data_IF_421146173072
#
_entry.id   IF_421146173072
#
_cell.length_a   1.000
_cell.length_b   1.000
_cell.length_c   1.000
_cell.angle_alpha   90.00
_cell.angle_beta   90.00
_cell.angle_gamma   90.00
#
_symmetry.space_group_name_H-M   'P 1'
#
loop_
_entity.id
_entity.type
_entity.pdbx_description
1 polymer ?
#
# COMPACT_ATOMS: atom_id res chain seq x y z
N UNK A 1 21.64 17.37 -35.86
CA UNK A 1 21.74 17.60 -34.40
C UNK A 1 21.88 15.94 -34.65
N UNK A 2 22.84 15.93 -33.42
CA UNK A 2 23.00 14.59 -32.91
C UNK A 2 22.15 13.77 -31.97
N UNK A 3 21.09 13.77 -31.81
CA UNK A 3 20.31 13.34 -31.09
C UNK A 3 21.70 12.07 -29.78
N UNK A 4 21.66 12.69 -28.93
CA UNK A 4 22.69 12.50 -27.56
C UNK A 4 21.64 11.02 -27.25
N UNK A 5 22.26 9.65 -27.54
CA UNK A 5 21.17 8.40 -26.54
C UNK A 5 21.57 8.98 -25.17
N UNK A 6 20.26 8.97 -24.83
CA UNK A 6 20.70 8.99 -23.05
C UNK A 6 20.68 7.73 -22.74
N UNK A 7 21.20 7.16 -22.15
CA UNK A 7 21.60 6.12 -21.41
C UNK A 7 20.93 6.01 -19.98
N UNK A 8 20.12 4.94 -20.17
CA UNK A 8 19.28 5.07 -18.94
C UNK A 8 20.46 4.44 -17.64
N UNK A 9 19.92 5.62 -16.72
CA UNK A 9 20.70 5.06 -15.37
C UNK A 9 20.02 3.99 -14.66
N UNK A 10 20.88 2.88 -14.39
CA UNK A 10 20.70 1.94 -13.53
C UNK A 10 20.98 1.82 -12.46
N UNK A 11 22.07 2.49 -12.11
CA UNK A 11 22.99 2.42 -10.84
C UNK A 11 22.82 3.84 -10.25
N UNK A 12 22.14 4.28 -9.42
CA UNK A 12 21.80 5.36 -8.50
C UNK A 12 23.26 6.10 -7.92
N UNK A 13 23.89 4.92 -7.53
CA UNK A 13 25.71 5.50 -7.38
C UNK A 13 26.00 6.30 -8.08
N UNK A 14 25.96 6.17 -9.54
CA UNK A 14 26.66 6.72 -10.88
C UNK A 14 25.91 8.24 -10.80
N UNK A 15 24.98 8.73 -9.59
CA UNK A 15 24.51 10.00 -9.93
C UNK A 15 25.10 11.07 -9.09
N UNK A 16 26.02 10.58 -8.53
CA UNK A 16 26.62 11.15 -7.25
C UNK A 16 26.17 11.57 -5.52
N UNK A 17 26.50 11.89 -4.81
CA UNK A 17 25.53 11.57 -3.53
C UNK A 17 24.49 12.68 -3.27
N UNK A 18 24.78 14.28 -4.15
CA UNK A 18 23.65 15.22 -3.76
C UNK A 18 22.48 14.61 -4.73
N UNK A 19 22.57 14.14 -5.98
CA UNK A 19 21.46 14.21 -6.40
C UNK A 19 20.75 12.61 -6.22
N UNK A 20 21.33 11.25 -5.77
CA UNK A 20 20.69 10.57 -4.84
C UNK A 20 20.34 10.72 -3.81
N UNK A 21 20.90 11.76 -2.86
CA UNK A 21 19.39 12.24 -1.78
C UNK A 21 18.75 12.91 -2.09
N UNK A 22 18.67 14.00 -3.23
CA UNK A 22 17.42 14.89 -3.36
C UNK A 22 16.21 13.78 -3.93
N UNK A 23 16.72 12.64 -4.92
CA UNK A 23 15.53 11.74 -5.64
C UNK A 23 15.36 10.63 -4.35
N UNK A 24 16.07 10.48 -3.59
CA UNK A 24 15.36 9.64 -2.16
C UNK A 24 14.54 10.30 -1.57
N UNK A 25 14.84 11.69 -1.17
CA UNK A 25 13.82 12.67 -0.12
C UNK A 25 12.48 13.06 -1.23
N UNK A 26 12.56 13.20 -2.54
CA UNK A 26 11.35 13.15 -3.13
C UNK A 26 10.81 11.69 -3.20
N UNK A 27 11.24 10.37 -3.51
CA UNK A 27 10.59 9.51 -3.91
C UNK A 27 10.25 9.04 -2.35
N UNK A 28 10.38 9.55 -1.15
CA UNK A 28 10.19 9.06 0.46
C UNK A 28 8.10 10.04 0.51
N UNK A 29 8.46 11.87 -0.34
CA UNK A 29 7.39 12.34 -0.25
C UNK A 29 6.38 12.02 -0.91
N UNK A 30 6.62 11.10 -2.18
CA UNK A 30 5.94 10.71 -3.07
C UNK A 30 4.94 9.42 -2.75
N UNK A 31 5.92 8.66 -2.11
CA UNK A 31 5.06 7.33 -1.94
C UNK A 31 4.35 7.92 -0.24
N UNK A 32 4.80 8.71 0.65
CA UNK A 32 4.16 8.58 1.95
C UNK A 32 2.78 9.50 1.89
N UNK A 33 2.25 10.43 0.82
CA UNK A 33 0.97 10.36 0.38
C UNK A 33 0.17 9.53 0.41
N UNK A 34 0.42 8.57 -0.63
CA UNK A 34 -0.28 7.52 -1.38
C UNK A 34 -0.46 6.59 -0.06
N UNK A 35 0.65 6.53 1.06
CA UNK A 35 0.96 5.69 2.06
C UNK A 35 -0.29 5.96 3.32
N UNK A 36 -0.42 7.13 3.47
CA UNK A 36 -1.48 8.18 4.64
C UNK A 36 -2.88 7.60 3.56
N UNK A 37 -2.96 7.71 2.42
CA UNK A 37 -3.96 8.31 1.79
C UNK A 37 -5.19 7.54 1.90
N UNK A 38 -4.88 5.90 1.29
CA UNK A 38 -5.10 4.91 1.60
C UNK A 38 -6.03 4.88 3.11
N UNK A 39 -5.64 4.25 4.27
CA UNK A 39 -6.63 4.40 5.11
C UNK A 39 -7.27 5.51 5.66
N UNK A 40 -7.15 6.82 5.17
CA UNK A 40 -8.30 7.46 5.58
C UNK A 40 -9.02 6.97 4.14
N UNK A 41 -9.41 7.03 3.62
CA UNK A 41 -10.47 7.12 2.46
C UNK A 41 -11.07 5.71 2.56
N UNK A 42 -10.45 4.48 2.88
CA UNK A 42 -11.22 3.14 3.51
C UNK A 42 -11.73 3.46 4.67
N UNK A 43 -11.80 4.24 5.83
CA UNK A 43 -12.30 4.49 7.08
C UNK A 43 -13.25 5.77 6.63
N UNK A 44 -13.10 6.46 5.84
CA UNK A 44 -13.95 6.95 5.31
C UNK A 44 -15.19 6.48 4.63
N UNK A 45 -14.72 5.09 3.81
CA UNK A 45 -15.60 4.57 3.13
C UNK A 45 -17.03 3.73 4.25
N UNK A 46 -16.37 3.19 5.14
CA UNK A 46 -16.95 2.60 6.01
C UNK A 46 -17.70 3.62 6.99
N UNK A 47 -17.11 4.59 7.25
CA UNK A 47 -18.27 5.68 7.92
C UNK A 47 -19.08 6.11 7.37
N UNK A 48 -18.73 6.24 5.84
CA UNK A 48 -20.05 6.69 5.10
C UNK A 48 -21.44 5.60 5.23
N UNK A 49 -21.01 4.08 4.85
CA UNK A 49 -21.94 3.48 4.96
C UNK A 49 -22.00 2.38 6.09
N UNK A 50 -21.66 2.56 7.42
CA UNK A 50 -21.88 1.89 8.37
C UNK A 50 -22.51 2.86 9.44
N UNK A 51 -21.98 4.07 9.37
CA UNK A 51 -22.41 5.40 10.52
C UNK A 51 -21.57 5.03 11.36
N UNK A 52 -19.84 4.40 11.37
CA UNK A 52 -19.56 3.73 12.55
C UNK A 52 -17.61 3.75 12.32
N UNK A 53 -17.14 4.99 12.81
CA UNK A 53 -15.36 5.04 12.96
C UNK A 53 -14.40 3.60 12.50
N UNK A 54 -14.02 3.04 12.22
CA UNK A 54 -12.58 2.20 11.81
C UNK A 54 -11.80 2.10 13.14
N UNK A 55 -11.78 1.33 14.22
CA UNK A 55 -11.12 1.99 15.42
C UNK A 55 -10.25 0.68 15.63
N UNK A 56 -10.31 -0.76 14.83
CA UNK A 56 -9.33 -1.27 14.96
C UNK A 56 -8.57 -2.05 13.28
N UNK A 57 -7.64 -1.65 13.08
CA UNK A 57 -6.41 -2.19 12.47
C UNK A 57 -5.91 -1.53 11.03
N UNK A 58 -7.07 -0.38 10.70
CA UNK A 58 -6.74 0.46 9.56
C UNK A 58 -6.45 1.78 10.02
N UNK A 59 -5.41 2.05 10.79
CA UNK A 59 -4.94 3.39 11.17
C UNK A 59 -4.25 3.86 10.28
N UNK A 60 -3.67 4.89 9.95
CA UNK A 60 -2.68 5.77 9.57
C UNK A 60 -1.38 5.10 10.18
N UNK A 61 -1.21 5.38 11.20
CA UNK A 61 0.24 4.74 12.08
C UNK A 61 0.56 3.39 12.00
N UNK A 62 -0.81 2.30 12.08
CA UNK A 62 -0.23 0.71 11.59
C UNK A 62 -0.10 0.52 10.58
N UNK A 63 -0.50 1.59 9.32
CA UNK A 63 -0.42 1.23 7.84
C UNK A 63 0.97 1.57 7.37
N UNK A 64 1.60 2.84 8.29
CA UNK A 64 2.77 2.97 7.71
C UNK A 64 3.65 2.42 8.68
N UNK A 65 3.50 1.90 10.04
CA UNK A 65 4.46 0.96 10.54
C UNK A 65 4.44 -0.52 9.63
N UNK A 66 3.54 -1.21 9.18
CA UNK A 66 3.50 -2.46 8.47
C UNK A 66 4.21 -2.13 6.95
N UNK A 67 3.95 -0.63 6.32
CA UNK A 67 4.35 -0.68 4.93
C UNK A 67 5.98 -0.12 5.26
N UNK A 68 6.67 0.19 6.37
CA UNK A 68 8.18 0.34 6.87
C UNK A 68 8.84 -1.20 7.53
N UNK A 69 7.65 -1.97 7.99
CA UNK A 69 8.61 -3.66 7.93
C UNK A 69 8.28 -4.34 6.98
N UNK A 70 7.36 -4.33 6.02
CA UNK A 70 7.00 -5.33 4.84
C UNK A 70 8.47 -4.95 4.20
N UNK A 71 8.74 -3.40 3.50
CA UNK A 71 9.93 -3.20 2.78
C UNK A 71 11.15 -3.47 3.72
N UNK A 72 11.30 -3.04 4.20
CA UNK A 72 12.64 -4.04 5.33
C UNK A 72 12.95 -5.14 4.75
N UNK A 73 11.87 -6.55 5.07
CA UNK A 73 12.09 -7.58 4.93
C UNK A 73 12.46 -7.93 3.28
N UNK A 74 11.54 -6.72 2.50
CA UNK A 74 11.56 -6.98 1.17
C UNK A 74 12.90 -6.80 0.74
N UNK A 75 13.73 -5.96 1.52
CA UNK A 75 15.26 -5.53 0.55
C UNK A 75 15.83 -6.54 1.26
N UNK A 76 15.43 -7.20 2.74
CA UNK A 76 16.38 -8.57 3.16
C UNK A 76 16.62 -9.86 2.03
N UNK A 77 14.78 -9.84 1.85
CA UNK A 77 14.57 -11.42 0.87
C UNK A 77 15.47 -10.90 -0.70
N UNK A 78 15.46 -9.65 -1.23
CA UNK A 78 16.12 -9.18 -2.37
C UNK A 78 17.41 -8.92 -2.30
N UNK A 79 18.08 -8.98 -1.11
CA UNK A 79 19.57 -8.88 -0.63
C UNK A 79 20.05 -7.09 -1.46
N UNK A 80 18.48 -6.62 -0.92
CA UNK A 80 19.61 -4.90 -1.69
C UNK A 80 19.67 -4.63 -2.50
N UNK A 81 19.30 -5.84 -4.27
CA UNK A 81 18.92 -5.35 -5.01
C UNK A 81 17.95 -4.60 -5.98
N UNK A 82 17.04 -4.78 -5.23
CA UNK A 82 15.78 -4.37 -5.77
C UNK A 82 15.18 -2.91 -5.31
N UNK A 83 15.62 -1.36 -5.37
CA UNK A 83 15.61 -0.69 -4.99
C UNK A 83 13.56 -0.47 -5.03
N UNK A 84 12.93 -0.86 -4.39
CA UNK A 84 11.42 -1.22 -3.84
C UNK A 84 10.58 -0.42 -2.62
N UNK A 85 9.56 0.63 -2.70
CA UNK A 85 8.96 0.65 -1.54
C UNK A 85 8.12 0.17 -1.34
N UNK A 86 7.32 -0.79 -0.32
CA UNK A 86 5.97 -1.62 -0.56
C UNK A 86 4.76 -0.24 0.58
N UNK A 87 4.10 -0.27 -0.45
CA UNK A 87 2.82 0.79 0.58
C UNK A 87 1.82 0.43 0.02
N UNK A 88 0.71 1.43 0.52
CA UNK A 88 -1.06 1.10 0.68
C UNK A 88 -0.94 1.13 -1.38
N UNK A 89 -1.55 0.40 -1.59
CA UNK A 89 -2.49 0.50 -2.80
C UNK A 89 -3.85 0.37 -3.25
N UNK A 90 -3.77 1.28 -4.17
CA UNK A 90 -5.35 2.21 -4.53
C UNK A 90 -6.35 1.07 -5.29
N UNK A 91 -5.40 -0.06 -5.97
CA UNK A 91 -6.24 -1.13 -6.26
C UNK A 91 -7.15 -1.78 -5.31
N UNK A 92 -6.77 -2.24 -4.36
CA UNK A 92 -7.85 -2.80 -3.54
C UNK A 92 -8.97 -1.56 -2.81
N UNK A 93 -9.14 -0.26 -3.00
CA UNK A 93 -9.77 0.60 -3.08
C UNK A 93 -11.41 0.34 -3.36
N UNK A 94 -11.36 -0.25 -4.08
CA UNK A 94 -12.90 -0.82 -5.10
C UNK A 94 -13.45 -1.95 -4.16
N UNK A 95 -12.62 -3.05 -3.68
CA UNK A 95 -12.41 -3.83 -2.96
C UNK A 95 -13.12 -3.24 -1.17
N UNK A 96 -12.61 -2.79 -0.63
CA UNK A 96 -13.09 -2.35 0.76
C UNK A 96 -14.35 -1.24 0.80
N UNK A 97 -14.40 -0.42 -0.65
CA UNK A 97 -16.14 0.51 -0.92
C UNK A 97 -17.01 -0.28 -1.13
N UNK A 98 -16.54 -1.65 -1.88
CA UNK A 98 -18.23 -2.84 -1.99
C UNK A 98 -18.48 -3.72 -0.59
N UNK A 99 -16.99 -3.91 0.20
CA UNK A 99 -17.51 -4.62 1.42
C UNK A 99 -17.97 -4.05 2.81
N UNK A 100 -17.78 -2.28 2.53
CA UNK A 100 -17.89 -1.31 3.29
C UNK A 100 -19.79 -1.45 2.98
N UNK A 101 -20.29 -1.50 1.57
CA UNK A 101 -21.86 -1.30 1.25
C UNK A 101 -22.39 -2.42 1.03
N UNK A 102 -21.98 -3.81 1.57
CA UNK A 102 -22.52 -4.86 1.50
C UNK A 102 -23.48 -5.17 2.56
N UNK A 103 -24.75 -5.03 2.50
CA UNK A 103 -25.54 -5.16 3.84
C UNK A 103 -26.63 -6.68 3.27
N UNK A 104 -25.95 -7.65 2.81
CA UNK A 104 -26.68 -8.73 2.12
C UNK A 104 -26.20 -9.94 3.07
N UNK A 105 -27.07 -10.90 3.26
CA UNK A 105 -26.97 -12.01 3.52
C UNK A 105 -25.42 -12.29 4.51
N UNK A 106 -24.26 -12.59 4.83
CA UNK A 106 -23.75 -12.57 6.45
C UNK A 106 -23.06 -11.09 6.72
N UNK A 107 -23.18 -10.44 5.22
CA UNK A 107 -22.81 -9.21 5.82
C UNK A 107 -23.89 -8.33 6.63
N UNK A 108 -24.74 -8.24 6.61
CA UNK A 108 -26.24 -8.09 6.96
C UNK A 108 -26.20 -7.63 8.46
N UNK A 109 -26.17 -6.28 8.86
CA UNK A 109 -25.96 -6.03 10.04
C UNK A 109 -24.58 -6.57 11.11
N UNK A 110 -23.43 -6.69 10.26
CA UNK A 110 -22.38 -6.33 11.04
C UNK A 110 -21.32 -5.22 11.07
N UNK A 111 -20.52 -4.70 12.06
CA UNK A 111 -20.08 -3.56 12.21
C UNK A 111 -19.15 -3.32 11.39
N UNK A 112 -18.87 -1.83 11.29
CA UNK A 112 -17.91 -1.71 10.33
C UNK A 112 -16.25 -2.26 10.56
N UNK A 113 -16.11 -2.46 11.41
CA UNK A 113 -14.42 -3.40 12.05
C UNK A 113 -14.77 -4.22 12.14
N UNK A 114 -15.74 -5.35 11.86
CA UNK A 114 -16.16 -6.59 11.42
C UNK A 114 -15.64 -7.10 9.56
N UNK A 115 -16.75 -5.71 8.70
CA UNK A 115 -16.50 -5.77 7.41
C UNK A 115 -15.11 -5.78 7.13
N UNK A 116 -14.51 -4.89 7.89
CA UNK A 116 -13.18 -4.42 7.47
C UNK A 116 -12.17 -5.23 7.26
N UNK A 117 -12.18 -6.24 8.75
CA UNK A 117 -11.47 -7.59 8.91
C UNK A 117 -11.70 -8.40 7.83
N UNK A 118 -12.81 -8.61 7.34
CA UNK A 118 -13.22 -9.80 6.30
C UNK A 118 -12.73 -9.63 4.81
N UNK A 119 -12.70 -7.73 4.46
CA UNK A 119 -11.60 -7.20 3.30
C UNK A 119 -10.50 -7.28 3.77
N UNK A 120 -9.64 -7.22 4.91
CA UNK A 120 -8.47 -7.67 5.24
C UNK A 120 -8.42 -8.88 5.03
N UNK A 121 -8.78 -9.63 5.52
CA UNK A 121 -8.74 -11.42 5.14
C UNK A 121 -8.69 -11.90 3.34
N UNK A 122 -9.40 -10.78 2.24
CA UNK A 122 -9.64 -11.36 1.46
C UNK A 122 -8.15 -10.55 0.81
N UNK A 123 -7.84 -9.13 1.46
CA UNK A 123 -6.47 -8.68 0.75
C UNK A 123 -5.51 -10.07 1.26
N UNK A 124 -5.49 -10.32 2.08
CA UNK A 124 -4.19 -11.72 2.79
C UNK A 124 -4.27 -13.13 1.42
N UNK A 125 -5.81 -13.45 1.19
CA UNK A 125 -6.36 -14.34 0.53
C UNK A 125 -5.21 -13.80 -0.98
N UNK A 126 -5.56 -12.56 -1.23
CA UNK A 126 -5.02 -12.60 -2.85
C UNK A 126 -3.51 -12.33 -2.78
N UNK A 127 -2.76 -12.24 -1.17
CA UNK A 127 -1.63 -11.76 -1.27
C UNK A 127 -0.80 -13.11 -1.44
N UNK A 128 -1.72 -14.43 -1.12
CA UNK A 128 -1.09 -15.75 -1.09
C UNK A 128 -1.49 -16.61 -2.19
N UNK A 129 -1.87 -15.87 -2.99
CA UNK A 129 -2.26 -16.56 -4.67
C UNK A 129 -0.89 -16.10 -5.45
N UNK A 130 -1.11 -14.45 -5.21
CA UNK A 130 -0.09 -13.80 -5.80
C UNK A 130 1.65 -14.96 -5.71
N UNK A 131 1.37 -14.80 -4.51
CA UNK A 131 2.88 -15.81 -3.99
C UNK A 131 2.95 -17.30 -5.07
N UNK A 132 1.78 -17.62 -4.90
CA UNK A 132 1.56 -19.32 -5.50
C UNK A 132 1.86 -19.14 -7.16
N UNK A 133 1.64 -17.72 -7.70
CA UNK A 133 1.70 -17.46 -8.91
C UNK A 133 3.46 -16.94 -9.29
N UNK A 134 4.00 -16.62 -8.24
CA UNK A 134 5.22 -16.43 -8.20
C UNK A 134 6.47 -17.48 -8.33
N UNK A 135 5.75 -18.82 -8.06
CA UNK A 135 6.56 -19.71 -7.99
C UNK A 135 6.37 -20.63 -9.23
#
# INVERSE_FOLDING_TARGET
MEQKKIEPIRDARKLGKAKMLILGIQHMFAMFGATILVPILVSGYFQAACGEELTRGLSVSVTLFCAGFGTLIFHLCTKFKVPAFLGSSFAFLGGFYTVANLDSGMYAGMSANDKAAYACGGIFVAGMLYFVLAL
#
